data_IF_314345929913
#
_entry.id   IF_314345929913
#
_cell.length_a   1.000
_cell.length_b   1.000
_cell.length_c   1.000
_cell.angle_alpha   90.00
_cell.angle_beta   90.00
_cell.angle_gamma   90.00
#
_symmetry.space_group_name_H-M   'P 1'
#
loop_
_entity.id
_entity.type
_entity.pdbx_description
1 polymer ?
#
# COMPACT_ATOMS: atom_id res chain seq x y z
N UNK A 1 10.33 -9.34 7.92
CA UNK A 1 9.79 -7.72 8.23
C UNK A 1 8.99 -6.52 7.26
N UNK A 2 8.93 -6.50 5.91
CA UNK A 2 8.01 -5.83 5.09
C UNK A 2 7.06 -6.12 5.04
N UNK A 3 6.87 -7.92 4.18
CA UNK A 3 5.98 -8.57 4.14
C UNK A 3 5.32 -9.26 5.30
N UNK A 4 5.95 -9.49 6.52
CA UNK A 4 5.13 -9.71 7.65
C UNK A 4 4.60 -8.41 8.44
N UNK A 5 4.90 -7.41 7.94
CA UNK A 5 3.86 -6.03 8.37
C UNK A 5 3.02 -5.59 7.50
N UNK A 6 3.18 -6.04 6.25
CA UNK A 6 2.00 -6.25 4.93
C UNK A 6 0.97 -7.54 5.56
N UNK A 7 1.54 -8.49 5.54
CA UNK A 7 0.65 -9.45 5.96
C UNK A 7 -0.33 -9.67 6.85
N UNK A 8 -0.07 -8.61 8.15
CA UNK A 8 -0.75 -7.96 9.28
C UNK A 8 -1.85 -7.43 8.82
N UNK A 9 -1.45 -6.17 8.44
CA UNK A 9 -2.30 -4.92 7.85
C UNK A 9 -3.86 -5.82 6.50
N UNK A 10 -2.99 -6.70 5.75
CA UNK A 10 -4.00 -7.61 4.92
C UNK A 10 -4.96 -8.81 5.58
N UNK A 11 -4.39 -8.80 7.34
CA UNK A 11 -4.97 -9.97 7.74
C UNK A 11 -6.23 -8.86 8.18
N UNK A 12 -6.10 -7.89 8.51
CA UNK A 12 -7.15 -7.15 9.45
C UNK A 12 -8.03 -6.23 7.93
N UNK A 13 -7.49 -6.51 7.15
CA UNK A 13 -8.56 -6.05 5.64
C UNK A 13 -7.75 -4.82 5.31
N UNK A 14 -6.93 -4.61 5.88
CA UNK A 14 -6.60 -2.76 5.22
C UNK A 14 -5.25 -2.43 4.10
N UNK A 15 -5.87 -2.43 3.01
CA UNK A 15 -5.10 -1.80 1.92
C UNK A 15 -4.22 -0.65 1.93
N UNK A 16 -2.52 -0.45 2.03
CA UNK A 16 -2.59 0.57 2.36
C UNK A 16 -2.11 1.75 1.18
N UNK A 17 -1.94 1.15 -0.02
CA UNK A 17 -1.94 1.79 -1.44
C UNK A 17 -1.09 2.54 -1.54
N UNK A 18 0.04 2.90 -1.36
CA UNK A 18 1.55 3.69 -1.27
C UNK A 18 2.48 3.16 -0.40
N UNK A 19 3.10 1.98 -0.66
CA UNK A 19 4.01 1.42 -0.65
C UNK A 19 4.96 1.99 -1.34
N UNK A 20 6.43 2.75 -0.53
CA UNK A 20 6.93 3.29 -1.43
C UNK A 20 8.52 3.56 -0.70
N UNK A 21 9.80 3.58 -0.99
CA UNK A 21 10.58 3.93 -0.22
C UNK A 21 10.94 5.03 0.97
N UNK A 22 9.87 6.30 0.62
CA UNK A 22 9.80 6.58 1.60
C UNK A 22 8.81 6.92 2.84
N UNK A 23 7.88 6.13 2.71
CA UNK A 23 7.04 5.17 3.91
C UNK A 23 8.05 3.99 4.36
N UNK A 24 9.03 3.46 4.29
CA UNK A 24 9.60 2.83 5.04
C UNK A 24 10.93 3.14 5.44
N UNK A 25 10.33 3.11 7.25
CA UNK A 25 11.52 3.54 7.96
C UNK A 25 12.48 2.43 8.75
N UNK A 26 13.37 2.27 8.93
CA UNK A 26 14.54 1.54 9.71
C UNK A 26 15.02 2.64 10.78
N UNK A 27 14.92 1.93 12.34
CA UNK A 27 14.85 2.46 12.87
C UNK A 27 16.41 2.03 13.61
N UNK A 28 16.43 2.91 14.70
CA UNK A 28 17.78 2.79 15.48
C UNK A 28 18.14 1.15 15.57
N UNK A 29 17.27 0.50 16.38
CA UNK A 29 16.93 -1.06 16.66
C UNK A 29 16.70 -2.35 15.48
N UNK A 30 17.10 -1.54 14.18
CA UNK A 30 16.83 -2.19 12.89
C UNK A 30 15.96 -2.98 12.49
N UNK A 31 14.60 -2.36 13.47
CA UNK A 31 13.60 -2.65 12.88
C UNK A 31 13.06 -1.88 11.61
N UNK A 32 12.21 -2.76 10.92
CA UNK A 32 11.11 -1.75 9.90
C UNK A 32 9.86 -1.66 10.75
N UNK A 33 9.46 -0.35 9.97
CA UNK A 33 8.28 0.43 10.32
C UNK A 33 7.84 0.68 9.06
N UNK A 34 6.63 0.32 8.33
CA UNK A 34 5.38 1.16 7.76
C UNK A 34 4.57 1.96 7.91
N UNK A 35 4.78 3.09 7.19
CA UNK A 35 4.60 4.20 7.48
C UNK A 35 3.63 5.03 6.33
N UNK A 36 2.51 5.98 6.62
CA UNK A 36 1.51 6.96 5.98
C UNK A 36 0.07 6.26 5.85
N UNK A 37 -0.59 6.01 6.76
CA UNK A 37 -2.02 5.17 5.92
C UNK A 37 -2.84 6.45 5.88
N UNK A 38 -2.38 7.55 5.05
CA UNK A 38 -3.58 8.65 4.64
C UNK A 38 -4.26 8.21 3.56
N UNK A 39 -3.83 7.29 2.81
CA UNK A 39 -4.41 6.41 1.79
C UNK A 39 -5.16 5.20 1.64
N UNK A 40 -4.91 4.71 2.99
CA UNK A 40 -5.57 3.19 2.94
C UNK A 40 -6.98 3.38 3.53
N UNK A 41 -7.37 1.68 2.42
CA UNK A 41 -8.67 1.05 3.04
C UNK A 41 -8.93 0.54 3.65
N UNK A 42 -9.18 0.82 4.78
CA UNK A 42 -10.56 -0.25 5.37
C UNK A 42 -11.89 -0.83 4.80
N UNK A 43 -12.52 -1.64 4.51
CA UNK A 43 -13.75 -2.17 4.18
C UNK A 43 -14.85 -1.70 4.81
N UNK A 44 -14.45 -1.79 6.14
CA UNK A 44 -15.02 -1.57 7.50
C UNK A 44 -15.51 0.18 7.75
N UNK A 45 -14.65 0.86 7.30
CA UNK A 45 -14.27 2.41 7.71
C UNK A 45 -15.35 2.71 6.41
N UNK A 46 -16.71 3.81 7.15
CA UNK A 46 -17.54 4.63 6.03
C UNK A 46 -16.57 5.68 5.26
N UNK A 47 -16.42 5.09 3.63
CA UNK A 47 -15.82 5.77 2.44
C UNK A 47 -15.59 7.41 2.65
N UNK A 48 -14.62 8.00 2.92
CA UNK A 48 -14.27 9.06 2.79
C UNK A 48 -13.23 9.20 1.24
N UNK A 49 -13.05 8.93 0.62
CA UNK A 49 -12.23 8.77 -0.81
C UNK A 49 -13.18 8.28 -1.78
N UNK A 50 -13.47 9.07 -2.37
CA UNK A 50 -13.60 8.45 -4.31
C UNK A 50 -13.11 7.40 -4.60
N UNK A 51 -13.51 6.71 -4.76
CA UNK A 51 -13.05 5.36 -5.63
C UNK A 51 -12.03 5.50 -6.95
N UNK A 52 -12.11 6.62 -7.69
CA UNK A 52 -12.60 7.29 -8.92
C UNK A 52 -10.90 7.93 -9.02
N UNK A 53 -10.18 8.17 -8.48
CA UNK A 53 -8.67 8.60 -8.78
C UNK A 53 -7.44 7.86 -8.37
N UNK A 54 -6.66 8.07 -9.34
CA UNK A 54 -5.25 7.55 -9.10
C UNK A 54 -4.41 7.85 -7.98
N UNK A 55 -4.10 7.46 -6.91
CA UNK A 55 -3.62 7.62 -6.01
C UNK A 55 -2.15 6.95 -5.49
N UNK A 56 -1.43 7.62 -4.80
CA UNK A 56 -0.06 7.15 -4.07
C UNK A 56 0.67 6.83 -5.32
N UNK A 57 1.98 6.79 -4.88
CA UNK A 57 3.50 6.86 -6.12
C UNK A 57 3.05 6.01 -7.03
N UNK A 58 3.11 7.07 -8.29
CA UNK A 58 3.15 6.28 -9.36
C UNK A 58 3.62 5.74 -10.49
N UNK A 59 5.13 5.83 -9.28
CA UNK A 59 6.74 4.44 -9.97
C UNK A 59 5.86 3.19 -9.53
N UNK A 60 5.07 3.02 -8.20
CA UNK A 60 4.75 2.09 -7.45
C UNK A 60 3.64 1.25 -7.43
N UNK A 61 2.62 1.81 -8.47
CA UNK A 61 1.20 1.64 -9.01
C UNK A 61 1.25 0.38 -9.31
N UNK A 62 0.22 -0.41 -8.99
CA UNK A 62 -0.16 -1.82 -10.15
C UNK A 62 -0.55 -1.26 -11.34
N UNK A 63 -0.14 -2.11 -12.34
CA UNK A 63 -0.53 -1.64 -14.06
C UNK A 63 -2.14 -1.62 -13.88
N UNK A 64 -3.09 -2.78 -13.14
CA UNK A 64 -4.04 -2.70 -13.16
C UNK A 64 -5.06 -1.62 -12.43
N UNK A 65 -4.17 -0.81 -11.88
CA UNK A 65 -4.85 0.53 -11.54
C UNK A 65 -5.13 1.70 -12.52
N UNK A 66 -4.28 1.65 -14.00
CA UNK A 66 -4.60 2.41 -14.70
C UNK A 66 -5.67 2.28 -15.54
N UNK A 67 -6.41 1.44 -15.04
CA UNK A 67 -7.72 1.63 -15.31
C UNK A 67 -8.99 1.75 -14.94
N UNK A 68 -9.71 2.94 -15.47
CA UNK A 68 -10.66 3.32 -14.56
C UNK A 68 -11.93 2.74 -13.79
N UNK A 69 -12.44 1.28 -14.22
CA UNK A 69 -13.02 0.43 -13.50
C UNK A 69 -11.93 -0.62 -12.35
N UNK A 70 -11.15 -0.57 -12.48
CA UNK A 70 -10.50 -1.60 -11.32
C UNK A 70 -9.79 -0.95 -9.82
N UNK A 71 -10.44 -1.21 -8.55
CA UNK A 71 -10.34 -0.81 -7.78
C UNK A 71 -8.98 -1.23 -7.06
N UNK A 72 -8.33 -0.50 -5.96
CA UNK A 72 -7.63 -1.30 -5.32
C UNK A 72 -7.85 -2.56 -4.12
N UNK A 73 -6.71 -3.77 -4.28
CA UNK A 73 -6.49 -4.89 -3.87
C UNK A 73 -5.65 -5.28 -2.71
N UNK A 74 -5.43 -6.43 -1.84
CA UNK A 74 -4.37 -6.38 -1.36
C UNK A 74 -3.24 -6.77 -1.96
N UNK A 75 -3.28 -7.44 -3.84
CA UNK A 75 -3.00 -7.60 -4.94
C UNK A 75 -2.01 -6.40 -5.14
N UNK A 76 -2.18 -5.27 -4.99
CA UNK A 76 -1.87 -3.91 -5.86
C UNK A 76 -0.86 -3.61 -4.61
N UNK A 77 -0.79 -4.02 -2.96
CA UNK A 77 0.47 -3.73 -2.29
C UNK A 77 1.16 -4.91 -2.60
N UNK A 78 1.16 -6.32 -3.22
CA UNK A 78 2.03 -6.85 -3.21
C UNK A 78 3.06 -6.45 -4.72
N UNK A 79 2.17 -6.25 -5.69
CA UNK A 79 2.96 -5.30 -6.67
C UNK A 79 4.19 -4.60 -6.34
N UNK A 80 3.68 -3.43 -5.45
CA UNK A 80 4.72 -2.18 -4.96
C UNK A 80 5.59 -2.87 -4.19
N UNK A 81 5.29 -3.85 -3.38
CA UNK A 81 6.53 -4.25 -2.47
C UNK A 81 7.53 -4.77 -3.93
N UNK A 82 7.01 -5.12 -5.01
CA UNK A 82 7.90 -5.69 -5.48
C UNK A 82 8.86 -4.67 -7.08
N UNK A 83 7.98 -3.39 -6.84
CA UNK A 83 8.97 -2.49 -7.17
C UNK A 83 10.21 -2.26 -5.90
N UNK A 84 9.70 -1.68 -4.91
CA UNK A 84 10.48 -1.82 -3.49
C UNK A 84 11.52 -2.78 -3.75
N UNK A 85 11.08 -4.05 -3.78
CA UNK A 85 12.45 -4.92 -3.93
C UNK A 85 13.40 -4.83 -5.37
N UNK A 86 12.99 -3.90 -6.00
CA UNK A 86 14.59 -4.40 -7.23
C UNK A 86 14.66 -2.78 -7.22
N UNK A 87 14.06 -1.53 -6.72
CA UNK A 87 14.91 -0.24 -6.35
C UNK A 87 16.58 -0.53 -5.51
#
# INVERSE_FOLDING_TARGET
QICEAMQELHSNNIIHRDINSSNIIITSNSHVKILDFGLSLDPDSQRFTQASKVVGSVYYLAPALCRADNEPTKKTDIYAIGILLYE
#
